data_IF_230147141365
#
_entry.id   IF_230147141365
#
_cell.length_a   1.000
_cell.length_b   1.000
_cell.length_c   1.000
_cell.angle_alpha   90.00
_cell.angle_beta   90.00
_cell.angle_gamma   90.00
#
_symmetry.space_group_name_H-M   'P 1'
#
loop_
_entity.id
_entity.type
_entity.pdbx_description
1 polymer ?
#
# COMPACT_ATOMS: atom_id res chain seq x y z
N UNK A 1 20.97 0.11 5.21
CA UNK A 1 20.56 -1.24 4.79
C UNK A 1 19.18 -1.12 5.79
N UNK A 2 18.14 -1.43 5.54
CA UNK A 2 16.83 -1.33 5.96
C UNK A 2 16.62 -2.85 6.55
N UNK A 3 16.51 -2.66 8.27
CA UNK A 3 16.53 -3.98 8.99
C UNK A 3 15.10 -3.83 9.31
N UNK A 4 14.11 -3.22 8.90
CA UNK A 4 13.20 -3.23 9.64
C UNK A 4 12.07 -4.06 9.45
N UNK A 5 11.90 -4.97 8.05
CA UNK A 5 11.06 -5.47 7.19
C UNK A 5 11.37 -6.75 8.03
N UNK A 6 12.68 -7.56 8.47
CA UNK A 6 13.27 -8.47 9.11
C UNK A 6 12.67 -8.99 10.25
N UNK A 7 13.01 -7.74 11.15
CA UNK A 7 12.40 -7.62 12.79
C UNK A 7 10.40 -7.79 12.35
N UNK A 8 10.40 -7.05 11.76
CA UNK A 8 8.59 -7.48 11.58
C UNK A 8 8.07 -8.50 11.54
N UNK A 9 8.65 -9.70 10.46
CA UNK A 9 8.51 -10.87 10.30
C UNK A 9 8.94 -12.12 11.09
N UNK A 10 10.07 -11.43 11.85
CA UNK A 10 9.97 -12.28 12.79
C UNK A 10 9.50 -12.33 14.06
N UNK A 11 8.83 -11.30 14.24
CA UNK A 11 8.18 -10.81 15.38
C UNK A 11 6.13 -11.49 14.97
N UNK A 12 5.92 -11.59 13.92
CA UNK A 12 4.96 -12.14 13.52
C UNK A 12 4.51 -13.76 13.30
N UNK A 13 5.79 -14.49 14.01
CA UNK A 13 6.10 -15.94 13.82
C UNK A 13 6.30 -16.04 12.81
N UNK A 14 6.38 -15.38 11.22
CA UNK A 14 6.68 -16.17 10.06
C UNK A 14 7.57 -17.49 10.21
N UNK A 15 8.76 -16.82 10.49
CA UNK A 15 10.06 -17.71 10.47
C UNK A 15 9.51 -19.06 11.36
N UNK A 16 8.62 -18.83 12.27
CA UNK A 16 8.61 -20.49 12.93
C UNK A 16 7.52 -21.22 13.05
N UNK A 17 6.58 -20.84 11.67
CA UNK A 17 5.78 -21.24 11.04
C UNK A 17 5.67 -21.58 9.73
N UNK A 18 6.77 -21.25 9.03
CA UNK A 18 6.99 -21.56 7.65
C UNK A 18 8.12 -22.84 8.44
N UNK A 19 8.35 -23.78 8.27
CA UNK A 19 9.68 -24.95 7.89
C UNK A 19 9.88 -24.86 6.25
N UNK A 20 9.46 -23.92 5.72
CA UNK A 20 10.00 -23.77 4.38
C UNK A 20 11.56 -22.86 4.32
N UNK A 21 11.90 -23.85 3.44
CA UNK A 21 13.59 -23.76 3.00
C UNK A 21 14.30 -22.30 3.29
N UNK A 22 14.86 -22.22 4.55
CA UNK A 22 15.99 -21.45 4.62
C UNK A 22 17.20 -21.13 3.55
N UNK A 23 16.28 -20.62 2.43
CA UNK A 23 17.62 -20.71 1.19
C UNK A 23 17.88 -19.91 1.56
N UNK A 24 19.45 -19.42 1.55
CA UNK A 24 20.18 -18.12 0.86
C UNK A 24 19.92 -17.42 -0.79
N UNK A 25 18.94 -18.39 -1.13
CA UNK A 25 18.35 -17.47 -2.54
C UNK A 25 17.96 -16.25 -2.27
N UNK A 26 18.48 -15.45 -3.15
CA UNK A 26 17.89 -14.13 -3.00
C UNK A 26 16.37 -14.31 -3.80
N UNK A 27 15.67 -13.55 -3.08
CA UNK A 27 14.11 -12.56 -3.35
C UNK A 27 14.09 -13.07 -4.87
N UNK A 28 12.87 -13.43 -5.39
CA UNK A 28 12.97 -13.58 -6.84
C UNK A 28 12.37 -11.50 -7.03
N UNK A 29 12.89 -11.27 -8.00
CA UNK A 29 12.83 -9.75 -8.13
C UNK A 29 11.92 -10.25 -9.89
N UNK A 30 10.93 -9.82 -9.73
CA UNK A 30 9.92 -9.66 -11.40
C UNK A 30 9.93 -7.99 -11.12
N UNK A 31 9.74 -7.78 -12.59
CA UNK A 31 9.47 -6.38 -13.35
C UNK A 31 8.13 -6.77 -13.33
N UNK A 32 6.98 -6.08 -13.35
CA UNK A 32 5.86 -6.04 -13.49
C UNK A 32 5.71 -5.39 -14.61
N UNK A 33 5.60 -6.12 -15.92
CA UNK A 33 6.04 -5.34 -17.46
C UNK A 33 4.19 -4.49 -17.79
N UNK A 34 3.29 -4.71 -17.23
CA UNK A 34 2.20 -4.37 -17.39
C UNK A 34 1.66 -3.12 -16.33
N UNK A 35 3.14 -2.65 -16.09
CA UNK A 35 2.77 -1.80 -14.71
C UNK A 35 2.78 -0.13 -15.62
N UNK A 36 1.35 0.75 -15.67
CA UNK A 36 1.32 1.90 -16.41
C UNK A 36 2.20 2.60 -15.62
N UNK A 37 3.30 3.77 -16.45
CA UNK A 37 4.53 4.47 -16.05
C UNK A 37 3.35 5.88 -15.67
N UNK A 38 3.41 6.68 -14.92
CA UNK A 38 3.07 8.11 -14.59
C UNK A 38 3.32 8.96 -15.81
N UNK A 39 2.80 9.74 -16.55
CA UNK A 39 3.69 10.33 -17.39
C UNK A 39 3.63 11.74 -16.95
N UNK A 40 3.50 12.75 -15.56
CA UNK A 40 3.65 13.60 -15.20
C UNK A 40 4.69 13.76 -13.96
N UNK A 41 4.51 14.68 -13.13
CA UNK A 41 5.45 15.03 -12.22
C UNK A 41 5.12 14.89 -10.56
N UNK A 42 3.58 14.31 -10.98
CA UNK A 42 3.08 14.87 -9.16
C UNK A 42 2.06 13.63 -8.99
N UNK A 43 1.77 13.13 -9.87
CA UNK A 43 0.87 11.73 -9.49
C UNK A 43 1.88 10.44 -8.84
N UNK A 44 3.28 10.10 -8.92
CA UNK A 44 3.60 9.15 -8.22
C UNK A 44 2.95 8.11 -6.91
N UNK A 45 3.28 9.45 -6.03
CA UNK A 45 2.43 8.69 -4.89
C UNK A 45 0.90 8.27 -4.94
N UNK A 46 0.33 8.54 -5.93
CA UNK A 46 -1.33 8.20 -6.09
C UNK A 46 -0.96 6.70 -6.85
N UNK A 47 -0.08 6.61 -7.53
CA UNK A 47 0.33 5.18 -8.42
C UNK A 47 0.69 4.37 -6.99
N UNK A 48 2.10 4.84 -5.97
CA UNK A 48 1.86 3.42 -5.13
C UNK A 48 1.24 3.53 -4.54
N UNK A 49 0.03 4.03 -3.80
CA UNK A 49 -1.04 3.62 -3.05
C UNK A 49 -2.34 3.01 -4.02
N UNK A 50 -2.23 3.18 -5.30
CA UNK A 50 -3.14 2.11 -5.78
C UNK A 50 -2.92 1.09 -6.17
N UNK A 51 -1.45 1.33 -6.26
CA UNK A 51 -0.95 -0.07 -6.59
C UNK A 51 -1.05 -1.11 -5.57
N UNK A 52 -0.41 -0.48 -4.17
CA UNK A 52 -0.16 -0.99 -3.22
C UNK A 52 -2.07 -1.85 -2.78
N UNK A 53 -2.88 -0.86 -3.01
CA UNK A 53 -4.68 -1.14 -2.94
C UNK A 53 -4.86 -2.62 -4.10
N UNK A 54 -4.61 -2.14 -5.10
CA UNK A 54 -5.14 -3.34 -6.00
C UNK A 54 -4.54 -4.48 -6.19
N UNK A 55 -3.39 -4.65 -5.68
CA UNK A 55 -2.41 -5.88 -5.07
C UNK A 55 -3.21 -6.73 -3.85
N UNK A 56 -3.36 -5.86 -2.99
CA UNK A 56 -4.63 -6.30 -1.57
C UNK A 56 -5.61 -6.83 -2.00
N UNK A 57 -6.02 -6.57 -3.00
CA UNK A 57 -7.85 -6.76 -3.10
C UNK A 57 -7.77 -7.94 -4.74
N UNK A 58 -6.32 -8.32 -4.89
CA UNK A 58 -6.18 -9.31 -5.92
C UNK A 58 -6.76 -8.49 -7.40
N UNK A 59 -6.88 -7.47 -7.62
CA UNK A 59 -7.32 -6.82 -9.17
C UNK A 59 -6.16 -6.51 -9.95
N UNK A 60 -6.42 -6.05 -10.92
CA UNK A 60 -5.55 -6.07 -12.30
C UNK A 60 -4.45 -4.30 -12.14
N UNK A 61 -3.42 -4.41 -11.82
CA UNK A 61 -2.63 -3.42 -11.90
C UNK A 61 -2.19 -2.30 -13.11
N UNK A 62 -2.95 -2.90 -14.11
CA UNK A 62 -2.74 -2.50 -15.21
C UNK A 62 -3.96 -1.67 -15.47
N UNK A 63 -5.46 -2.00 -14.51
CA UNK A 63 -6.33 -0.78 -14.63
C UNK A 63 -5.54 0.61 -13.83
N UNK A 64 -4.73 0.89 -13.28
CA UNK A 64 -4.14 1.91 -12.31
C UNK A 64 -3.85 2.63 -13.53
N UNK A 65 -4.24 3.52 -14.51
CA UNK A 65 -4.14 4.66 -15.38
C UNK A 65 -3.93 5.90 -15.33
N UNK A 66 -2.98 6.25 -16.00
CA UNK A 66 -3.03 7.85 -15.83
C UNK A 66 -4.25 8.43 -16.17
N UNK A 67 -5.23 8.51 -17.00
CA UNK A 67 -6.70 9.39 -16.67
C UNK A 67 -7.47 9.23 -16.22
N UNK A 68 -7.03 8.15 -14.96
CA UNK A 68 -7.97 7.94 -13.82
C UNK A 68 -7.22 8.45 -12.67
N UNK A 69 -6.05 9.05 -12.04
CA UNK A 69 -5.07 9.85 -11.50
C UNK A 69 -6.32 10.86 -10.73
N UNK A 70 -6.69 11.78 -11.85
CA UNK A 70 -7.20 12.74 -10.94
C UNK A 70 -8.51 12.25 -10.41
N UNK A 71 -9.16 11.70 -10.77
CA UNK A 71 -10.49 10.85 -9.74
C UNK A 71 -9.98 9.97 -8.42
N UNK A 72 -8.78 9.53 -8.31
CA UNK A 72 -8.25 9.03 -7.58
C UNK A 72 -7.66 9.78 -6.76
N UNK A 73 -7.14 10.51 -7.20
CA UNK A 73 -6.60 12.26 -6.09
C UNK A 73 -8.04 12.43 -5.27
N UNK A 74 -8.81 12.82 -5.87
CA UNK A 74 -9.88 13.89 -5.55
C UNK A 74 -10.60 12.92 -4.83
N UNK A 75 -11.12 11.30 -5.19
CA UNK A 75 -11.81 10.10 -3.69
C UNK A 75 -10.80 10.43 -2.91
N UNK A 76 -9.11 10.30 -2.85
CA UNK A 76 -8.47 10.17 -1.85
C UNK A 76 -8.82 11.01 -0.95
N UNK A 77 -8.78 12.21 -1.13
CA UNK A 77 -9.12 13.88 -0.62
C UNK A 77 -10.21 13.70 0.35
N UNK A 78 -11.00 13.11 -0.51
CA UNK A 78 -12.46 13.13 0.16
C UNK A 78 -12.55 12.13 1.15
N UNK A 79 -11.72 11.08 1.16
CA UNK A 79 -12.19 10.16 1.88
C UNK A 79 -10.93 10.40 3.29
N UNK A 80 -10.15 11.51 2.98
CA UNK A 80 -8.82 11.68 3.90
C UNK A 80 -9.49 12.84 4.60
N UNK A 81 -10.16 13.63 4.78
CA UNK A 81 -11.11 15.15 4.86
C UNK A 81 -11.99 13.80 5.19
N UNK A 82 -13.14 13.52 5.44
CA UNK A 82 -14.37 12.79 5.67
C UNK A 82 -13.51 12.04 6.92
N UNK A 83 -12.45 11.71 6.75
CA UNK A 83 -12.04 10.80 8.18
C UNK A 83 -11.33 11.57 9.05
N UNK A 84 -10.73 12.54 8.97
CA UNK A 84 -10.34 13.72 9.94
C UNK A 84 -11.15 14.68 10.55
N UNK A 85 -12.83 14.64 9.64
CA UNK A 85 -14.16 15.21 10.38
C UNK A 85 -14.56 14.81 11.28
N UNK A 86 -14.46 13.22 10.99
CA UNK A 86 -15.45 11.92 11.92
C UNK A 86 -14.59 11.89 13.09
N UNK A 87 -13.17 11.98 12.99
CA UNK A 87 -12.16 12.26 14.23
C UNK A 87 -12.67 13.37 14.83
N UNK A 88 -12.48 14.26 14.29
CA UNK A 88 -13.04 16.03 15.30
C UNK A 88 -14.09 15.70 15.91
N UNK A 89 -15.10 15.14 15.46
CA UNK A 89 -16.72 15.18 15.67
C UNK A 89 -16.64 14.16 17.09
N UNK A 90 -15.88 12.62 16.69
CA UNK A 90 -15.80 11.97 17.95
C UNK A 90 -14.81 12.46 18.91
N UNK A 91 -14.28 13.60 19.07
CA UNK A 91 -12.72 14.01 19.39
C UNK A 91 -11.68 13.11 19.82
N UNK A 92 -11.83 11.80 18.69
CA UNK A 92 -10.96 11.03 19.00
C UNK A 92 -9.41 11.41 17.82
N UNK A 93 -8.44 11.51 19.15
CA UNK A 93 -7.12 11.51 17.93
C UNK A 93 -6.25 10.33 17.50
N UNK A 94 -6.64 9.56 17.92
CA UNK A 94 -5.61 7.78 17.05
C UNK A 94 -7.12 6.79 16.41
N UNK A 95 -6.86 6.29 15.45
CA UNK A 95 -7.80 5.49 15.00
C UNK A 95 -8.12 4.00 15.73
N UNK A 96 -7.08 4.23 16.62
CA UNK A 96 -7.06 2.74 17.87
C UNK A 96 -8.33 3.01 19.16
N UNK A 97 -8.36 4.52 18.68
CA UNK A 97 -9.60 4.84 20.26
C UNK A 97 -11.10 4.86 19.38
N UNK A 98 -11.49 4.33 18.15
CA UNK A 98 -12.45 3.91 17.57
C UNK A 98 -13.03 2.39 18.21
N UNK A 99 -14.07 2.15 18.63
CA UNK A 99 -14.68 0.66 18.52
C UNK A 99 -15.09 0.49 17.13
#
# INVERSE_FOLDING_TARGET
MATLLPILLDFSGLFANRKDDYSFAPFKVEHCPDNLQQDNTGDCGVFVIKYAEYLMYGYAISEVTQDKMNFFRRKMTFELYSHAMDKKENEVVSDLERD
#
